data_IF_985757096254
#
_entry.id   IF_985757096254
#
_cell.length_a   1.000
_cell.length_b   1.000
_cell.length_c   1.000
_cell.angle_alpha   90.00
_cell.angle_beta   90.00
_cell.angle_gamma   90.00
#
_symmetry.space_group_name_H-M   'P 1'
#
loop_
_entity.id
_entity.type
_entity.pdbx_description
1 polymer ?
#
# COMPACT_ATOMS: atom_id res chain seq x y z
N UNK A 1 1.61 19.69 -3.23
CA UNK A 1 1.38 18.21 -3.25
C UNK A 1 0.91 18.48 -1.84
N UNK A 2 2.09 18.52 -0.80
CA UNK A 2 2.25 17.90 0.70
C UNK A 2 0.71 19.01 1.11
N UNK A 3 1.13 20.30 1.34
CA UNK A 3 -0.42 21.16 1.82
C UNK A 3 -1.62 20.76 0.83
N UNK A 4 -1.87 20.53 -0.11
CA UNK A 4 -3.24 19.75 -1.02
C UNK A 4 -3.68 18.63 -0.13
N UNK A 5 -2.71 17.70 0.10
CA UNK A 5 -2.95 16.16 0.93
C UNK A 5 -3.48 16.75 1.85
N UNK A 6 -2.39 16.88 3.06
CA UNK A 6 -2.52 17.56 4.19
C UNK A 6 -4.05 18.35 4.36
N UNK A 7 -4.18 19.25 3.68
CA UNK A 7 -5.56 19.72 3.97
C UNK A 7 -7.08 19.42 3.32
N UNK A 8 -7.04 18.28 2.52
CA UNK A 8 -7.74 17.41 1.86
C UNK A 8 -8.19 16.38 3.30
N UNK A 9 -6.94 15.72 3.55
CA UNK A 9 -6.98 14.84 5.01
C UNK A 9 -7.73 15.24 6.08
N UNK A 10 -7.24 16.41 5.94
CA UNK A 10 -8.04 17.25 7.57
C UNK A 10 -8.93 17.64 7.42
N UNK A 11 -9.62 17.77 6.23
CA UNK A 11 -11.38 18.45 6.08
C UNK A 11 -12.11 17.27 5.99
N UNK A 12 -11.50 16.27 6.55
CA UNK A 12 -12.10 14.90 5.93
C UNK A 12 -12.49 13.98 7.52
N UNK A 13 -13.79 13.57 7.36
CA UNK A 13 -14.45 13.32 9.03
C UNK A 13 -14.57 11.65 7.79
N UNK A 14 -12.70 11.27 8.93
CA UNK A 14 -12.37 9.63 8.91
C UNK A 14 -13.65 8.52 9.59
N UNK A 15 -13.67 7.89 8.64
CA UNK A 15 -14.14 6.77 9.04
C UNK A 15 -13.63 5.30 9.67
N UNK A 16 -13.60 5.07 10.92
CA UNK A 16 -12.96 4.17 12.00
C UNK A 16 -14.01 3.13 12.27
N UNK A 17 -13.38 1.75 12.18
CA UNK A 17 -14.29 1.03 12.27
C UNK A 17 -13.54 0.32 13.64
N UNK A 18 -14.29 0.54 14.73
CA UNK A 18 -14.53 -0.05 15.81
C UNK A 18 -15.16 -1.32 16.80
N UNK A 19 -15.10 -2.08 15.36
CA UNK A 19 -15.27 -3.47 16.43
C UNK A 19 -14.63 -3.91 17.08
N UNK A 20 -14.29 -4.04 18.26
CA UNK A 20 -14.21 -4.65 19.72
C UNK A 20 -13.00 -6.49 19.02
N UNK A 21 -14.01 -7.10 17.85
CA UNK A 21 -13.37 -8.63 17.43
C UNK A 21 -12.70 -8.08 16.90
N UNK A 22 -12.34 -7.81 15.89
CA UNK A 22 -10.98 -7.17 15.13
C UNK A 22 -9.49 -6.86 15.80
N UNK A 23 -8.74 -7.42 14.93
CA UNK A 23 -7.24 -7.28 15.23
C UNK A 23 -7.14 -5.76 14.56
N UNK A 24 -6.31 -4.59 15.17
CA UNK A 24 -5.68 -3.46 14.67
C UNK A 24 -4.87 -3.81 14.21
N UNK A 25 -4.32 -2.84 13.04
CA UNK A 25 -2.68 -2.83 12.13
C UNK A 25 -2.73 -1.86 11.90
N UNK A 26 -1.79 -1.56 11.43
CA UNK A 26 -1.18 -0.09 10.38
C UNK A 26 -0.56 -0.25 9.32
N UNK A 27 -0.36 1.24 8.40
CA UNK A 27 0.44 0.96 7.41
C UNK A 27 0.78 2.16 7.14
N UNK A 28 1.94 2.71 6.77
CA UNK A 28 2.41 3.65 6.35
C UNK A 28 2.63 4.23 4.81
N UNK A 29 1.95 4.92 4.32
CA UNK A 29 1.74 5.55 3.29
C UNK A 29 2.50 6.91 2.98
N UNK A 30 3.59 6.31 2.48
CA UNK A 30 5.18 7.58 3.34
C UNK A 30 5.12 7.87 1.82
N UNK A 31 4.79 9.27 1.63
CA UNK A 31 4.98 10.48 0.68
C UNK A 31 6.76 10.56 0.26
N UNK A 32 7.28 10.53 -0.63
CA UNK A 32 9.04 10.95 -0.80
C UNK A 32 9.01 11.58 -1.97
N UNK A 33 10.34 12.42 -2.93
CA UNK A 33 10.39 12.20 -4.11
C UNK A 33 10.84 11.52 -4.60
N UNK A 34 11.24 11.16 -5.71
CA UNK A 34 11.72 10.46 -6.84
C UNK A 34 12.28 10.96 -8.12
N UNK A 35 13.24 10.17 -8.80
CA UNK A 35 13.67 10.84 -10.01
C UNK A 35 13.18 10.10 -10.99
N UNK A 36 13.24 10.87 -12.61
CA UNK A 36 12.70 9.65 -13.60
C UNK A 36 13.58 8.64 -13.82
N UNK A 37 13.86 7.88 -14.18
CA UNK A 37 14.60 6.54 -14.11
C UNK A 37 15.28 5.92 -12.97
N UNK A 38 14.55 6.23 -11.55
CA UNK A 38 15.02 5.40 -10.61
C UNK A 38 14.07 3.56 -10.40
N UNK A 39 13.87 3.91 -11.74
CA UNK A 39 12.96 2.74 -12.05
C UNK A 39 14.28 1.37 -11.62
N UNK A 40 13.59 0.17 -10.87
CA UNK A 40 14.07 -0.68 -10.73
C UNK A 40 13.54 -2.22 -11.38
N UNK A 41 14.26 -2.96 -11.92
CA UNK A 41 14.02 -4.39 -12.19
C UNK A 41 13.37 -5.30 -10.65
N UNK A 42 12.60 -5.60 -10.96
CA UNK A 42 11.37 -6.58 -9.98
C UNK A 42 12.44 -7.91 -9.38
N UNK A 43 13.36 -7.86 -8.18
CA UNK A 43 14.19 -9.40 -8.23
C UNK A 43 13.13 -10.60 -7.99
N UNK A 44 12.01 -10.50 -7.66
CA UNK A 44 10.89 -11.29 -7.69
C UNK A 44 10.83 -12.39 -9.25
N UNK A 45 11.47 -13.40 -9.11
CA UNK A 45 11.23 -14.02 -10.92
C UNK A 45 9.86 -14.64 -10.74
N UNK A 46 9.35 -14.79 -11.99
CA UNK A 46 7.99 -14.94 -12.61
C UNK A 46 8.00 -16.82 -12.01
N UNK A 47 8.77 -17.05 -11.35
CA UNK A 47 9.05 -18.85 -11.39
C UNK A 47 8.51 -18.44 -9.76
N UNK A 48 8.91 -17.83 -9.02
CA UNK A 48 8.69 -17.86 -7.62
C UNK A 48 7.62 -17.32 -7.46
N UNK A 49 6.69 -16.38 -8.96
CA UNK A 49 5.14 -16.58 -8.56
C UNK A 49 4.02 -17.59 -9.05
N UNK A 50 4.95 -18.49 -9.57
CA UNK A 50 4.01 -19.54 -10.11
C UNK A 50 3.72 -20.62 -9.65
N UNK A 51 4.19 -20.62 -8.07
CA UNK A 51 3.79 -21.44 -6.99
C UNK A 51 2.14 -21.78 -6.81
N UNK A 52 1.32 -22.40 -7.64
CA UNK A 52 0.48 -22.39 -7.19
C UNK A 52 -0.88 -21.65 -7.81
N UNK A 53 -0.37 -20.05 -8.42
CA UNK A 53 -1.74 -19.12 -9.04
C UNK A 53 -1.39 -18.78 -10.18
N UNK A 54 -2.57 -19.39 -10.92
CA UNK A 54 -2.67 -19.30 -12.43
C UNK A 54 -3.54 -18.62 -13.01
N UNK A 55 -3.15 -16.80 -12.26
CA UNK A 55 -3.67 -15.73 -12.76
C UNK A 55 -3.19 -14.59 -13.33
N UNK A 56 -1.66 -14.67 -12.79
CA UNK A 56 -0.95 -13.63 -12.95
C UNK A 56 0.18 -13.67 -13.65
N UNK A 57 0.76 -14.82 -14.31
CA UNK A 57 2.17 -15.22 -14.04
C UNK A 57 2.21 -14.67 -16.17
N UNK A 58 1.47 -14.69 -16.90
CA UNK A 58 1.47 -14.44 -18.60
C UNK A 58 2.10 -12.69 -18.91
N UNK A 59 2.04 -12.05 -17.91
CA UNK A 59 2.51 -10.37 -18.15
C UNK A 59 3.57 -9.72 -17.13
N UNK A 60 3.92 -10.59 -16.33
CA UNK A 60 5.14 -10.19 -15.16
C UNK A 60 6.83 -10.60 -15.75
N UNK A 61 6.92 -9.13 -16.66
CA UNK A 61 8.58 -9.22 -17.17
C UNK A 61 9.45 -8.98 -16.10
N UNK A 62 8.71 -8.41 -14.67
CA UNK A 62 9.72 -7.59 -13.86
C UNK A 62 10.37 -6.28 -14.34
N UNK A 63 9.69 -5.92 -15.00
CA UNK A 63 10.01 -4.03 -15.34
C UNK A 63 8.68 -3.44 -14.90
N UNK A 64 9.82 -2.40 -14.11
CA UNK A 64 9.23 -1.16 -13.09
C UNK A 64 9.81 -0.24 -14.31
N UNK A 65 9.48 0.04 -15.56
CA UNK A 65 9.77 0.61 -16.31
C UNK A 65 8.90 1.97 -16.10
N UNK A 66 9.30 3.58 -15.88
CA UNK A 66 8.01 4.78 -16.08
C UNK A 66 7.47 4.60 -14.49
N UNK A 67 7.79 4.07 -13.96
CA UNK A 67 7.16 3.91 -12.71
C UNK A 67 7.62 5.18 -11.74
N UNK A 68 8.96 5.56 -11.55
CA UNK A 68 9.12 6.54 -10.31
C UNK A 68 9.24 7.70 -11.41
N UNK A 69 9.50 9.30 -10.78
CA UNK A 69 9.40 10.12 -11.04
C UNK A 69 8.63 11.41 -10.19
N UNK A 70 8.87 12.32 -9.55
CA UNK A 70 7.94 13.53 -8.59
C UNK A 70 7.76 12.87 -7.30
N UNK A 71 6.96 13.39 -7.19
CA UNK A 71 6.05 13.01 -5.63
C UNK A 71 5.79 11.58 -5.96
N UNK A 72 6.16 10.34 -5.23
CA UNK A 72 5.91 9.12 -4.69
C UNK A 72 5.70 8.70 -4.06
N UNK A 73 5.46 7.62 -3.29
CA UNK A 73 5.10 6.74 -2.41
C UNK A 73 5.97 5.89 -2.20
N UNK A 74 6.40 4.89 -1.15
CA UNK A 74 7.01 4.10 -0.95
C UNK A 74 6.14 2.81 -0.75
N UNK A 75 6.71 1.70 -1.87
CA UNK A 75 6.01 0.39 -1.77
C UNK A 75 7.01 -0.75 -1.30
N UNK A 76 6.62 -1.48 -0.86
CA UNK A 76 7.14 -2.90 -0.42
C UNK A 76 7.05 -3.92 -1.37
N UNK A 77 8.07 -4.60 -2.23
CA UNK A 77 8.01 -5.65 -2.44
C UNK A 77 7.81 -7.18 -0.66
N UNK A 78 7.29 -7.52 -0.48
CA UNK A 78 7.40 -9.15 0.15
C UNK A 78 8.31 -9.78 -0.09
N UNK A 79 8.97 -10.47 1.09
CA UNK A 79 10.17 -11.65 0.69
C UNK A 79 9.01 -12.76 0.81
N UNK A 80 9.72 -13.66 -0.29
CA UNK A 80 8.80 -15.32 -0.91
C UNK A 80 9.01 -16.30 0.49
N UNK A 81 9.79 -15.82 1.21
CA UNK A 81 10.03 -16.54 2.77
C UNK A 81 8.78 -17.01 3.40
N UNK A 82 8.23 -15.56 3.58
CA UNK A 82 6.76 -15.17 4.04
C UNK A 82 5.71 -16.46 4.01
N UNK A 83 5.22 -17.22 5.36
CA UNK A 83 4.27 -17.98 4.97
C UNK A 83 2.75 -17.49 4.43
N UNK A 84 2.56 -16.35 4.58
CA UNK A 84 1.14 -15.31 3.71
C UNK A 84 1.53 -14.29 3.16
N UNK A 85 1.15 -14.18 2.13
CA UNK A 85 1.32 -13.07 1.02
C UNK A 85 2.83 -12.80 0.93
N UNK A 86 3.34 -13.79 0.60
CA UNK A 86 4.85 -13.73 0.16
C UNK A 86 4.58 -12.92 -1.35
N UNK A 87 5.85 -12.35 -1.83
CA UNK A 87 6.18 -12.02 -3.27
C UNK A 87 4.99 -11.02 -3.62
N UNK A 88 3.81 -10.18 -2.22
CA UNK A 88 2.90 -9.23 -3.01
C UNK A 88 3.19 -8.28 -2.63
N UNK A 89 2.42 -7.30 -3.49
CA UNK A 89 2.78 -5.30 -2.98
C UNK A 89 2.28 -5.28 -1.57
N UNK A 90 3.27 -4.26 -1.37
CA UNK A 90 2.43 -3.91 0.30
C UNK A 90 2.82 -2.48 0.59
N UNK A 91 2.24 -1.76 1.39
CA UNK A 91 2.89 -0.88 2.23
C UNK A 91 3.66 -1.49 3.23
N UNK A 92 4.50 -0.70 3.72
CA UNK A 92 5.26 -1.29 5.57
C UNK A 92 4.28 -0.86 6.74
N UNK A 93 4.12 -1.70 7.56
CA UNK A 93 3.33 -2.08 8.17
C UNK A 93 2.69 -3.25 9.24
N UNK A 94 1.80 -3.60 10.20
CA UNK A 94 1.48 -4.62 11.10
C UNK A 94 0.84 -4.67 11.96
N UNK A 95 1.02 -5.52 13.20
CA UNK A 95 -0.19 -4.82 14.37
C UNK A 95 0.31 -3.48 14.88
N UNK A 96 -0.80 -3.55 15.52
CA UNK A 96 -0.94 -1.70 16.60
C UNK A 96 -0.32 -2.94 18.08
N UNK A 97 0.21 -2.90 18.52
CA UNK A 97 0.65 -3.31 19.69
C UNK A 97 -0.38 -2.79 20.95
N UNK A 98 -0.44 -3.36 22.39
CA UNK A 98 -0.88 -3.22 23.34
C UNK A 98 -0.41 -1.52 23.74
N UNK A 99 -0.95 -0.94 23.93
CA UNK A 99 -0.58 0.54 24.01
C UNK A 99 -0.23 1.33 23.28
N UNK A 100 0.03 1.06 21.89
CA UNK A 100 0.37 1.85 20.89
C UNK A 100 -0.78 2.48 19.96
N UNK A 101 -0.89 3.64 19.36
CA UNK A 101 -1.51 4.40 18.72
C UNK A 101 -1.59 3.77 16.90
N UNK A 102 -2.22 3.77 16.32
CA UNK A 102 -2.06 3.64 14.58
C UNK A 102 -0.79 3.95 14.21
N UNK A 103 -0.53 5.50 14.73
CA UNK A 103 0.92 6.03 14.25
C UNK A 103 2.03 5.70 14.80
N UNK A 104 2.01 5.06 16.27
CA UNK A 104 2.95 4.60 16.39
C UNK A 104 3.42 3.22 15.95
N UNK A 105 2.51 2.71 15.53
CA UNK A 105 2.60 0.85 15.35
C UNK A 105 3.27 1.69 13.40
N UNK A 106 2.74 2.19 12.82
CA UNK A 106 2.93 2.97 11.80
C UNK A 106 4.41 3.41 11.47
N UNK A 107 4.87 3.91 12.16
CA UNK A 107 6.16 4.19 12.40
C UNK A 107 7.43 3.45 12.56
N UNK A 108 6.74 2.66 13.77
CA UNK A 108 7.96 1.24 14.62
C UNK A 108 8.04 0.49 12.85
N UNK A 109 7.49 -0.05 12.44
CA UNK A 109 6.79 -0.70 11.05
C UNK A 109 7.88 -0.61 10.27
N UNK A 110 7.77 1.29 10.26
CA UNK A 110 8.25 1.91 8.78
C UNK A 110 10.08 1.49 9.39
N UNK A 111 10.29 1.73 10.29
CA UNK A 111 11.92 1.86 10.61
C UNK A 111 12.28 0.27 10.72
N UNK A 112 11.48 -0.34 11.38
CA UNK A 112 11.71 -2.24 11.51
C UNK A 112 11.67 -2.76 9.64
N UNK A 113 10.82 -2.60 8.70
CA UNK A 113 10.88 -3.05 7.75
C UNK A 113 11.75 -2.22 6.29
N UNK A 114 11.82 -0.98 6.64
CA UNK A 114 12.60 -0.24 5.33
C UNK A 114 13.55 0.73 6.10
N UNK A 115 14.25 0.54 7.33
CA UNK A 115 15.11 1.15 7.96
C UNK A 115 15.05 3.17 8.15
N UNK A 116 13.62 3.55 8.19
CA UNK A 116 13.30 4.57 7.98
C UNK A 116 13.08 5.60 9.32
N UNK A 117 13.41 5.86 9.70
CA UNK A 117 12.79 6.70 10.68
C UNK A 117 12.38 7.86 10.81
N UNK A 118 10.98 8.12 10.68
CA UNK A 118 10.33 9.42 11.01
C UNK A 118 9.85 9.77 12.78
N UNK A 119 8.82 10.17 12.41
CA UNK A 119 8.41 11.46 13.80
C UNK A 119 7.04 11.40 13.74
N UNK A 120 6.16 11.84 14.67
CA UNK A 120 4.72 12.20 14.39
C UNK A 120 4.50 13.06 14.15
N UNK A 121 5.49 14.30 13.97
CA UNK A 121 5.68 15.97 13.22
C UNK A 121 5.01 15.28 11.86
N UNK A 122 5.83 14.46 11.06
CA UNK A 122 5.76 14.12 9.65
C UNK A 122 4.27 13.27 9.42
N UNK A 123 3.23 13.37 9.79
CA UNK A 123 1.90 12.92 9.60
C UNK A 123 1.11 13.56 9.03
N UNK A 124 0.62 13.36 7.58
CA UNK A 124 -0.01 14.46 7.21
C UNK A 124 -1.57 14.33 7.80
N UNK A 125 -2.00 12.78 8.31
CA UNK A 125 -3.38 12.30 8.43
C UNK A 125 -3.40 11.06 8.58
N UNK A 126 -4.92 10.55 8.70
CA UNK A 126 -5.14 9.13 8.48
C UNK A 126 -6.03 8.88 7.23
N UNK A 127 -6.12 8.04 7.08
CA UNK A 127 -7.14 7.70 5.83
C UNK A 127 -8.23 6.80 6.58
N UNK A 128 -9.28 6.62 6.41
CA UNK A 128 -10.41 5.05 6.53
C UNK A 128 -9.62 4.47 7.25
N UNK A 129 -10.31 3.45 7.61
CA UNK A 129 -10.30 2.40 8.15
C UNK A 129 -10.68 1.20 7.09
N UNK A 130 -9.99 -0.05 6.65
CA UNK A 130 -10.44 -0.80 5.93
C UNK A 130 -10.37 -2.06 6.76
N UNK A 131 -11.57 -2.71 6.58
CA UNK A 131 -11.33 -3.95 7.27
C UNK A 131 -11.05 -5.21 6.57
N UNK A 132 -10.18 -6.33 6.82
CA UNK A 132 -9.94 -7.01 5.67
C UNK A 132 -10.74 -8.40 6.23
N UNK A 133 -10.83 -9.66 5.34
CA UNK A 133 -11.58 -10.25 5.20
C UNK A 133 -10.37 -11.59 6.33
N UNK A 134 -9.71 -11.66 6.39
CA UNK A 134 -8.59 -12.13 7.57
C UNK A 134 -8.77 -11.33 9.39
N UNK A 135 -10.15 -10.15 9.29
CA UNK A 135 -10.05 -10.24 10.47
C UNK A 135 -9.24 -9.23 11.12
N UNK A 136 -8.72 -8.57 10.30
CA UNK A 136 -7.33 -7.06 10.81
C UNK A 136 -8.81 -5.72 10.01
N UNK A 137 -8.40 -4.79 10.94
CA UNK A 137 -8.88 -3.49 10.45
C UNK A 137 -7.47 -2.61 10.31
N UNK A 138 -7.24 -2.34 8.76
CA UNK A 138 -5.88 -1.68 8.55
C UNK A 138 -6.05 0.07 8.55
N UNK A 139 -5.54 0.68 9.80
CA UNK A 139 -5.94 2.12 9.77
C UNK A 139 -4.44 2.56 8.79
N UNK A 140 -4.68 3.29 7.69
CA UNK A 140 -3.90 4.07 7.32
C UNK A 140 -3.06 5.21 7.25
N UNK A 141 -1.98 4.91 7.42
CA UNK A 141 -1.20 6.51 8.02
C UNK A 141 -0.09 7.51 7.67
N UNK A 142 -1.27 8.44 6.77
CA UNK A 142 -0.01 9.14 5.87
C UNK A 142 1.19 10.30 6.16
N UNK A 143 2.48 9.80 5.38
CA UNK A 143 3.40 9.79 6.10
C UNK A 143 4.43 11.31 5.18
N UNK A 144 5.28 12.25 5.33
CA UNK A 144 5.41 12.88 4.72
C UNK A 144 7.09 12.82 5.25
N UNK A 145 8.01 12.41 4.16
CA UNK A 145 9.31 11.57 4.29
C UNK A 145 10.29 12.51 3.91
N UNK A 146 9.58 13.57 3.15
CA UNK A 146 10.38 14.76 2.44
C UNK A 146 11.17 14.37 1.28
N UNK A 147 12.56 14.91 1.28
CA UNK A 147 13.05 14.58 -0.51
C UNK A 147 13.87 12.74 -0.40
N UNK A 148 15.06 12.81 -0.45
CA UNK A 148 15.69 11.30 -1.08
C UNK A 148 16.03 10.45 0.55
N UNK A 149 15.17 9.71 0.85
CA UNK A 149 15.77 8.49 1.86
C UNK A 149 16.62 7.67 1.79
N UNK A 150 17.48 7.31 2.69
CA UNK A 150 18.32 6.39 2.80
C UNK A 150 17.34 5.16 2.92
N UNK A 151 17.18 4.28 1.96
CA UNK A 151 16.33 3.10 2.36
C UNK A 151 17.27 1.24 2.77
N UNK A 152 16.76 1.44 4.16
CA UNK A 152 17.28 -0.05 4.69
C UNK A 152 16.82 -1.10 4.61
N UNK A 153 16.07 -2.27 3.58
CA UNK A 153 15.08 -3.01 3.66
C UNK A 153 15.23 -4.25 4.88
N UNK A 154 14.96 -4.74 5.54
CA UNK A 154 15.03 -6.23 6.11
C UNK A 154 15.08 -6.97 5.46
N UNK A 155 16.04 -7.56 4.80
CA UNK A 155 15.73 -9.03 4.04
C UNK A 155 14.99 -9.83 4.09
N UNK A 156 14.83 -10.35 5.52
CA UNK A 156 13.86 -11.41 5.77
C UNK A 156 12.69 -10.86 5.39
N UNK A 157 12.41 -9.52 5.33
CA UNK A 157 10.56 -9.20 5.44
C UNK A 157 10.37 -8.34 3.53
N UNK A 158 11.69 -8.11 3.55
CA UNK A 158 11.10 -6.93 2.47
C UNK A 158 12.27 -6.88 1.32
N UNK A 159 12.02 -7.46 0.19
CA UNK A 159 13.09 -7.86 -0.53
C UNK A 159 13.00 -6.66 -1.80
N UNK A 160 12.44 -5.91 -1.85
CA UNK A 160 12.76 -4.51 -2.69
C UNK A 160 11.71 -3.57 -1.87
N UNK A 161 11.83 -2.52 -2.00
CA UNK A 161 11.27 -1.09 -1.89
C UNK A 161 11.55 0.07 -3.00
N UNK A 162 10.00 0.40 -3.64
CA UNK A 162 10.46 1.12 -4.82
C UNK A 162 9.49 2.52 -4.17
N UNK A 163 9.61 3.56 -4.99
CA UNK A 163 9.44 5.12 -5.38
C UNK A 163 8.34 5.07 -6.24
N UNK A 164 7.18 4.66 -6.02
CA UNK A 164 5.95 4.69 -7.12
C UNK A 164 5.78 6.27 -7.06
N UNK A 165 5.90 6.79 -8.77
CA UNK A 165 5.39 7.99 -8.78
C UNK A 165 3.81 8.44 -8.59
N UNK A 166 3.21 9.41 -7.90
CA UNK A 166 1.73 8.97 -7.71
C UNK A 166 1.02 9.44 -8.87
N UNK A 167 1.73 9.39 -10.20
CA UNK A 167 1.18 9.72 -11.67
C UNK A 167 0.75 7.90 -11.73
N UNK A 168 1.05 7.09 -11.09
CA UNK A 168 0.69 5.55 -11.28
C UNK A 168 -0.87 5.46 -10.58
N UNK A 169 -0.82 5.87 -9.83
CA UNK A 169 -2.51 5.88 -9.60
C UNK A 169 -3.24 7.03 -10.21
N UNK A 170 -2.86 7.86 -10.78
CA UNK A 170 -3.99 8.38 -12.13
C UNK A 170 -3.69 8.40 -13.57
N UNK A 171 -3.43 6.78 -13.74
CA UNK A 171 -3.31 6.57 -15.17
C UNK A 171 -4.97 5.66 -15.53
N UNK A 172 -5.06 6.05 -16.68
CA UNK A 172 -6.57 5.76 -17.37
C UNK A 172 -7.03 4.48 -16.92
N UNK A 173 -5.80 3.82 -17.04
CA UNK A 173 -6.38 1.85 -16.53
C UNK A 173 -6.68 1.88 -15.13
N UNK A 174 -6.71 2.74 -14.45
CA UNK A 174 -6.79 2.95 -12.61
C UNK A 174 -7.74 3.41 -12.34
N UNK A 175 -8.39 3.03 -11.71
CA UNK A 175 -8.58 1.60 -10.87
C UNK A 175 -8.55 0.60 -11.86
N UNK A 176 -8.75 -0.49 -11.79
CA UNK A 176 -9.63 -2.03 -12.38
C UNK A 176 -10.38 -2.18 -11.52
N UNK A 177 -11.72 -2.85 -11.52
CA UNK A 177 -12.80 -3.52 -11.02
C UNK A 177 -12.74 -4.94 -11.43
N UNK A 178 -12.88 -5.75 -10.87
CA UNK A 178 -13.45 -6.87 -11.31
C UNK A 178 -14.18 -7.73 -10.56
N UNK A 179 -15.44 -8.49 -11.09
CA UNK A 179 -16.05 -9.56 -9.98
C UNK A 179 -15.88 -11.00 -9.89
N UNK A 180 -16.12 -11.13 -8.74
CA UNK A 180 -15.42 -12.72 -8.44
C UNK A 180 -16.79 -13.04 -7.79
N UNK A 181 -17.27 -14.78 -8.35
CA UNK A 181 -17.83 -15.66 -7.73
C UNK A 181 -18.52 -15.41 -6.59
N UNK A 182 -17.03 -15.13 -5.38
CA UNK A 182 -17.34 -15.61 -4.25
C UNK A 182 -17.84 -14.31 -3.48
N UNK A 183 -18.26 -12.93 -4.19
CA UNK A 183 -18.53 -12.16 -3.53
C UNK A 183 -19.05 -11.19 -4.55
N UNK A 184 -20.55 -10.37 -3.98
CA UNK A 184 -20.90 -9.00 -4.70
C UNK A 184 -20.15 -8.12 -4.97
N UNK A 185 -19.40 -7.77 -4.25
CA UNK A 185 -18.10 -6.71 -3.72
C UNK A 185 -17.60 -6.73 -4.78
N UNK A 186 -16.76 -5.48 -5.68
CA UNK A 186 -15.91 -5.57 -6.44
C UNK A 186 -14.43 -5.74 -6.14
N UNK A 187 -13.27 -6.20 -6.52
CA UNK A 187 -12.09 -6.30 -6.31
C UNK A 187 -11.30 -5.44 -6.93
N UNK A 188 -10.73 -4.75 -6.43
CA UNK A 188 -10.10 -3.53 -6.35
C UNK A 188 -8.40 -3.95 -7.29
N UNK A 189 -8.16 -3.60 -8.05
CA UNK A 189 -6.77 -3.95 -8.41
C UNK A 189 -6.02 -2.06 -9.04
N UNK A 190 -4.85 -1.86 -8.95
CA UNK A 190 -4.18 -0.87 -9.05
C UNK A 190 -3.08 -1.36 -10.05
N UNK A 191 -3.47 -0.71 -11.36
CA UNK A 191 -1.98 -1.17 -12.06
C UNK A 191 -0.59 -0.78 -11.89
N UNK A 192 0.58 -0.87 -12.34
CA UNK A 192 1.64 -0.95 -11.36
C UNK A 192 2.67 -1.74 -12.88
N UNK A 193 3.17 -0.77 -13.45
CA UNK A 193 4.43 -0.97 -14.68
C UNK A 193 2.89 -2.63 -15.32
N UNK A 194 3.59 -3.62 -15.33
CA UNK A 194 2.65 -4.75 -16.10
C UNK A 194 2.27 -5.76 -14.78
N UNK A 195 2.11 -5.33 -13.41
CA UNK A 195 1.52 -5.87 -12.05
C UNK A 195 0.60 -5.56 -11.69
N UNK A 196 -0.28 -6.02 -11.01
CA UNK A 196 -1.24 -5.55 -10.14
C UNK A 196 -1.04 -5.77 -8.85
N UNK A 197 -1.63 -4.19 -8.16
CA UNK A 197 -1.75 -4.32 -6.61
C UNK A 197 -3.11 -5.10 -6.28
N UNK A 198 -3.68 -5.47 -5.59
CA UNK A 198 -4.77 -6.01 -4.87
C UNK A 198 -4.74 -5.54 -3.69
N UNK A 199 -6.29 -5.33 -2.86
CA UNK A 199 -6.19 -5.41 -1.96
C UNK A 199 -6.26 -6.18 -1.02
N UNK A 200 -5.53 -5.87 0.24
CA UNK A 200 -5.63 -4.78 1.00
C UNK A 200 -5.08 -3.20 0.43
N UNK A 201 -3.55 -3.46 0.08
CA UNK A 201 -3.15 -2.32 -0.69
C UNK A 201 -3.66 -1.24 -1.67
N UNK A 202 -4.35 -2.27 -2.50
CA UNK A 202 -4.90 -1.38 -3.56
C UNK A 202 -5.73 -0.29 -3.12
N UNK A 203 -6.54 -0.98 -2.20
CA UNK A 203 -7.92 -0.30 -1.66
C UNK A 203 -7.33 0.94 -0.85
N UNK A 204 -6.70 0.92 0.03
CA UNK A 204 -5.65 1.79 0.71
C UNK A 204 -5.50 2.99 -0.57
N UNK A 205 -4.12 2.56 -1.43
CA UNK A 205 -3.99 3.39 -2.60
C UNK A 205 -4.91 4.22 -3.56
N UNK A 206 -5.75 3.44 -3.89
CA UNK A 206 -7.08 3.95 -3.92
C UNK A 206 -7.35 5.15 -3.23
N UNK A 207 -8.13 5.19 -2.08
CA UNK A 207 -8.22 5.94 -1.36
C UNK A 207 -7.09 7.06 -1.07
N UNK A 208 -5.84 6.86 -1.39
CA UNK A 208 -5.02 8.15 -1.04
C UNK A 208 -5.19 8.96 -2.35
N UNK A 209 -5.64 8.24 -3.63
CA UNK A 209 -6.15 9.14 -4.80
C UNK A 209 -6.72 9.59 -4.55
N UNK A 210 -8.42 9.08 -4.47
CA UNK A 210 -9.19 9.65 -4.25
C UNK A 210 -9.45 10.79 -3.25
N UNK A 211 -9.31 10.57 -2.09
CA UNK A 211 -9.12 11.64 -0.80
C UNK A 211 -7.72 12.42 -0.68
N UNK A 212 -6.51 11.72 -1.28
CA UNK A 212 -5.68 12.98 -0.79
C UNK A 212 -4.74 13.59 -1.73
N UNK A 213 -5.02 13.04 -2.78
CA UNK A 213 -4.89 14.24 -4.59
C UNK A 213 -6.46 14.57 -5.24
N UNK A 214 -7.43 14.04 -4.98
CA UNK A 214 -7.97 14.70 -5.78
C UNK A 214 -9.07 15.32 -4.63
N UNK A 215 -9.36 14.83 -3.25
CA UNK A 215 -10.67 15.49 -2.57
C UNK A 215 -11.58 14.63 -2.78
N UNK A 216 -12.09 13.80 -2.52
CA UNK A 216 -12.99 12.70 -3.18
C UNK A 216 -13.28 11.85 -1.97
N UNK A 217 -14.54 11.44 -0.41
CA UNK A 217 -14.55 11.03 0.14
C UNK A 217 -15.30 9.86 0.06
N UNK A 218 -15.07 9.17 -1.23
CA UNK A 218 -15.56 8.44 -1.57
C UNK A 218 -14.96 6.79 -0.61
N UNK A 219 -16.29 5.91 -0.21
CA UNK A 219 -15.43 5.05 0.60
C UNK A 219 -14.69 3.71 -0.04
N UNK A 220 -13.91 3.07 0.78
CA UNK A 220 -13.38 1.98 -0.17
C UNK A 220 -13.43 0.68 0.99
N UNK A 221 -14.59 0.84 1.97
CA UNK A 221 -14.18 -0.51 2.96
C UNK A 221 -15.03 -1.66 1.99
N UNK A 222 -16.07 -1.43 1.19
CA UNK A 222 -17.00 -1.90 0.14
C UNK A 222 -15.98 -2.70 -0.67
N UNK A 223 -14.96 -2.37 -0.91
CA UNK A 223 -13.96 -2.72 -1.88
C UNK A 223 -13.41 -4.72 -1.42
N UNK A 224 -13.76 -5.63 -2.75
CA UNK A 224 -13.37 -6.48 -1.91
C UNK A 224 -11.88 -7.16 -2.21
N UNK A 225 -11.60 -7.97 -1.35
CA UNK A 225 -9.68 -8.93 -1.97
C UNK A 225 -9.82 -9.91 -2.48
N UNK A 226 -9.05 -10.30 -3.46
CA UNK A 226 -8.50 -10.99 -4.19
C UNK A 226 -8.94 -12.31 -3.61
N UNK A 227 -9.48 -13.95 -3.62
CA UNK A 227 -9.49 -15.25 -2.39
C UNK A 227 -8.61 -15.37 -2.34
N UNK A 228 -7.33 -15.17 -2.71
CA UNK A 228 -5.95 -15.44 -2.56
C UNK A 228 -5.59 -14.95 -0.91
N UNK A 229 -6.26 -13.56 -1.38
CA UNK A 229 -6.22 -12.48 0.21
C UNK A 229 -6.62 -13.30 1.39
N UNK A 230 -7.66 -13.78 1.13
CA UNK A 230 -9.06 -14.01 2.55
C UNK A 230 -8.01 -14.91 3.45
N UNK A 231 -6.99 -15.71 3.37
CA UNK A 231 -6.35 -16.39 4.29
C UNK A 231 -5.47 -15.71 5.54
#
# INVERSE_FOLDING_TARGET
>A
MRERIRNNLAGHHRRAVTDPTKRHAAVAVVLVDSEVGEDRVDPVSVEEWNDGREMAAAHLDGRMVDVSGGAAFLLCRRASRLSSHAAQWALPGGRVDPGETAVDAALRELREEVGIALSGSTVLGLLDDYPTRSGYVITPVVLWGGGRLELRPAPDEVVAVYRVGLHQLQRDDSPRFITIPESPRPVVQIPLGNDLIHAPTGAVLLQLRWLGLEGRADPVDELEQPVFAWK
#
